data_IF_218784119018
#
_entry.id   IF_218784119018
#
_cell.length_a   1.000
_cell.length_b   1.000
_cell.length_c   1.000
_cell.angle_alpha   90.00
_cell.angle_beta   90.00
_cell.angle_gamma   90.00
#
_symmetry.space_group_name_H-M   'P 1'
#
loop_
_entity.id
_entity.type
_entity.pdbx_description
1 polymer ?
#
# COMPACT_ATOMS: atom_id res chain seq x y z
N UNK A 1 -13.03 63.03 62.61
CA UNK A 1 -14.17 62.76 61.60
C UNK A 1 -13.47 62.93 60.37
N UNK A 2 -13.75 61.84 59.41
CA UNK A 2 -13.49 61.63 57.97
C UNK A 2 -12.64 62.36 57.22
N UNK A 3 -11.82 61.44 56.09
CA UNK A 3 -12.58 59.90 55.67
C UNK A 3 -11.38 60.04 54.27
N UNK A 4 -11.05 58.98 53.68
CA UNK A 4 -10.68 58.71 52.47
C UNK A 4 -9.72 59.54 51.42
N UNK A 5 -8.40 58.80 50.75
CA UNK A 5 -8.42 58.41 49.27
C UNK A 5 -7.09 57.79 49.28
N UNK A 6 -7.66 56.51 48.45
CA UNK A 6 -7.08 55.63 48.65
C UNK A 6 -6.81 55.28 46.59
N UNK A 7 -6.32 55.07 45.97
CA UNK A 7 -6.47 54.81 44.56
C UNK A 7 -5.43 55.70 43.38
N UNK A 8 -3.95 55.61 43.39
CA UNK A 8 -3.43 56.24 42.52
C UNK A 8 -2.51 55.34 41.51
N UNK A 9 -2.07 54.00 41.89
CA UNK A 9 -0.80 53.70 41.81
C UNK A 9 -1.18 51.98 41.22
N UNK A 10 -2.41 51.98 40.50
CA UNK A 10 -2.70 50.75 39.58
C UNK A 10 -2.97 50.80 37.82
N UNK A 11 -2.54 52.10 37.05
CA UNK A 11 -3.03 52.21 36.18
C UNK A 11 -1.50 52.04 35.46
N UNK A 12 -0.41 52.21 35.76
CA UNK A 12 0.83 51.81 35.30
C UNK A 12 1.20 50.62 34.73
N UNK A 13 0.56 49.42 35.10
CA UNK A 13 1.29 48.55 35.63
C UNK A 13 0.47 47.44 34.22
N UNK A 14 -0.71 47.73 33.91
CA UNK A 14 -1.62 47.39 32.62
C UNK A 14 -1.46 48.03 31.61
N UNK A 15 -0.50 48.58 31.26
CA UNK A 15 -0.12 49.18 30.00
C UNK A 15 1.34 48.54 29.61
N UNK A 16 2.08 48.20 30.32
CA UNK A 16 3.34 47.59 30.03
C UNK A 16 3.33 46.10 29.99
N UNK A 17 1.84 45.54 30.30
CA UNK A 17 1.82 44.39 29.63
C UNK A 17 1.27 44.28 28.54
N UNK A 18 0.63 44.88 27.97
CA UNK A 18 0.10 45.00 27.02
C UNK A 18 0.79 45.32 25.77
N UNK A 19 2.03 45.82 25.72
CA UNK A 19 3.37 45.75 24.67
C UNK A 19 3.97 44.71 24.24
N UNK A 20 4.20 43.88 25.38
CA UNK A 20 5.00 42.38 24.91
C UNK A 20 3.91 41.32 24.84
N UNK A 21 3.12 41.86 23.84
CA UNK A 21 2.43 40.48 23.07
C UNK A 21 2.49 40.75 21.82
N UNK A 22 3.64 41.61 21.23
CA UNK A 22 3.96 41.08 19.83
C UNK A 22 4.24 39.41 19.86
N UNK A 23 3.25 38.99 19.17
CA UNK A 23 3.46 37.81 18.69
C UNK A 23 4.10 37.36 17.17
N UNK A 24 5.32 37.86 17.77
CA UNK A 24 6.60 37.76 16.89
C UNK A 24 6.99 35.88 16.82
N UNK A 25 7.69 35.61 15.80
CA UNK A 25 7.86 33.80 16.06
C UNK A 25 6.77 32.72 15.94
N UNK A 26 5.48 33.11 14.98
CA UNK A 26 4.95 32.40 14.07
C UNK A 26 5.17 32.35 13.17
N UNK A 27 6.07 32.37 12.44
CA UNK A 27 6.58 31.94 10.78
C UNK A 27 5.52 31.10 10.63
N UNK A 28 4.28 32.09 9.81
CA UNK A 28 3.47 30.96 8.85
C UNK A 28 4.04 29.81 8.34
N UNK A 29 3.70 28.56 8.85
CA UNK A 29 3.71 27.58 8.25
C UNK A 29 3.60 27.60 6.79
N UNK A 30 4.50 28.40 5.59
CA UNK A 30 4.43 28.38 4.33
C UNK A 30 4.83 27.13 4.23
N UNK A 31 4.04 26.02 3.59
CA UNK A 31 4.77 25.12 2.97
C UNK A 31 5.59 25.61 1.99
N UNK A 32 6.74 25.19 2.00
CA UNK A 32 7.83 25.50 1.15
C UNK A 32 7.80 24.80 0.31
N UNK A 33 7.04 24.96 -1.54
CA UNK A 33 7.17 23.80 -2.46
C UNK A 33 8.61 22.91 -2.77
N UNK A 34 8.89 21.90 -2.52
CA UNK A 34 9.85 21.56 -3.13
C UNK A 34 9.93 20.85 -4.88
N UNK A 35 10.66 21.20 -5.27
CA UNK A 35 10.90 20.99 -7.11
C UNK A 35 10.23 19.48 -6.79
N UNK A 36 10.06 19.12 -7.75
CA UNK A 36 10.32 17.83 -8.85
C UNK A 36 11.34 16.77 -8.37
N UNK A 37 12.08 17.55 -9.08
CA UNK A 37 13.86 17.24 -9.13
C UNK A 37 14.47 16.94 -7.44
N UNK A 38 13.99 17.49 -7.13
CA UNK A 38 14.52 17.78 -5.54
C UNK A 38 14.06 16.57 -5.05
N UNK A 39 12.23 16.18 -4.73
CA UNK A 39 11.68 15.82 -4.60
C UNK A 39 12.24 13.93 -5.14
N UNK A 40 12.94 13.85 -6.47
CA UNK A 40 13.29 12.70 -6.87
C UNK A 40 14.88 12.28 -6.63
N UNK A 41 15.28 12.95 -6.31
CA UNK A 41 16.64 13.03 -5.35
C UNK A 41 16.32 12.43 -3.62
N UNK A 42 14.92 12.39 -3.31
CA UNK A 42 14.28 12.10 -1.66
C UNK A 42 13.74 10.77 -2.21
N UNK A 43 13.53 10.12 -3.27
CA UNK A 43 13.08 8.95 -3.67
C UNK A 43 13.88 7.80 -4.35
N UNK A 44 14.57 7.29 -3.10
CA UNK A 44 15.63 6.54 -3.58
C UNK A 44 16.67 6.09 -2.91
N UNK A 45 16.68 6.17 -1.08
CA UNK A 45 17.47 5.94 0.04
C UNK A 45 16.95 5.47 1.51
N UNK A 46 16.04 5.05 1.50
CA UNK A 46 15.21 4.73 2.12
C UNK A 46 15.76 3.48 3.48
N UNK A 47 16.44 2.12 2.79
CA UNK A 47 17.11 1.06 3.26
C UNK A 47 18.67 1.21 2.79
N UNK A 48 19.36 2.20 4.30
CA UNK A 48 20.36 1.18 4.00
C UNK A 48 20.84 -0.14 3.27
N UNK A 49 21.71 -0.90 2.59
CA UNK A 49 22.24 -2.31 2.20
C UNK A 49 22.10 -2.87 3.55
N UNK A 50 22.09 -4.02 3.58
CA UNK A 50 22.09 -5.42 5.03
C UNK A 50 20.92 -4.57 6.29
N UNK A 51 20.41 -3.41 6.44
CA UNK A 51 19.49 -3.23 7.19
C UNK A 51 17.84 -4.32 6.83
N UNK A 52 17.76 -4.63 5.78
CA UNK A 52 16.32 -5.49 5.70
C UNK A 52 16.79 -6.64 6.42
N UNK A 53 16.48 -7.53 7.84
CA UNK A 53 16.72 -8.52 7.88
C UNK A 53 15.38 -9.50 7.97
N UNK A 54 14.19 -8.84 7.54
CA UNK A 54 13.19 -10.14 6.82
C UNK A 54 12.29 -9.01 5.95
N UNK A 55 11.82 -9.66 4.53
CA UNK A 55 10.78 -8.88 3.75
C UNK A 55 9.73 -10.29 3.85
N UNK A 56 8.45 -10.27 3.79
CA UNK A 56 7.35 -10.43 3.58
C UNK A 56 6.28 -9.89 2.65
N UNK A 57 5.82 -10.48 1.77
CA UNK A 57 4.70 -10.21 0.55
C UNK A 57 3.60 -12.08 0.81
N UNK A 58 2.31 -10.68 1.22
CA UNK A 58 0.88 -11.30 1.10
C UNK A 58 0.18 -11.16 0.36
N UNK A 59 -0.77 -11.60 -0.61
CA UNK A 59 -1.80 -11.19 -1.69
C UNK A 59 -2.53 -12.06 -1.47
N UNK A 60 -3.83 -11.49 -1.91
CA UNK A 60 -5.34 -12.01 -1.64
C UNK A 60 -5.97 -11.21 -2.99
N UNK A 61 -6.33 -12.45 -3.84
CA UNK A 61 -7.48 -11.55 -4.42
C UNK A 61 -9.01 -12.59 -4.88
N UNK A 62 -10.25 -12.22 -4.65
CA UNK A 62 -11.20 -12.63 -4.74
C UNK A 62 -12.18 -12.01 -5.49
N UNK A 63 -13.36 -12.50 -5.88
CA UNK A 63 -14.19 -12.12 -7.13
C UNK A 63 -15.52 -13.12 -6.43
N UNK A 64 -16.87 -12.53 -5.90
CA UNK A 64 -17.92 -12.97 -5.17
C UNK A 64 -18.92 -12.02 -7.08
N UNK A 65 -19.72 -13.49 -7.17
CA UNK A 65 -20.79 -13.03 -8.12
C UNK A 65 -22.19 -12.74 -7.63
N UNK A 66 -22.91 -12.24 -8.32
CA UNK A 66 -24.34 -11.82 -7.14
C UNK A 66 -25.04 -13.38 -7.17
N UNK A 67 -24.20 -14.40 -7.70
CA UNK A 67 -25.25 -15.82 -7.03
C UNK A 67 -24.32 -16.13 -5.51
N UNK A 68 -23.47 -15.38 -5.17
CA UNK A 68 -22.72 -15.84 -3.58
C UNK A 68 -21.78 -16.36 -4.13
N UNK A 69 -21.56 -16.52 -4.99
CA UNK A 69 -20.18 -18.13 -5.15
C UNK A 69 -19.22 -16.79 -5.47
N UNK A 70 -18.03 -17.60 -4.52
CA UNK A 70 -16.60 -16.80 -4.18
C UNK A 70 -15.49 -17.71 -5.07
N UNK A 71 -14.75 -17.01 -6.06
CA UNK A 71 -13.64 -17.39 -6.34
C UNK A 71 -12.27 -16.64 -6.56
N UNK A 72 -11.05 -17.20 -6.02
CA UNK A 72 -10.09 -16.53 -5.57
C UNK A 72 -8.66 -17.35 -5.41
N UNK A 73 -7.75 -16.59 -5.32
CA UNK A 73 -6.55 -16.81 -4.26
C UNK A 73 -5.81 -16.34 -3.31
N UNK A 74 -5.19 -16.57 -2.64
CA UNK A 74 -4.26 -15.92 -2.16
C UNK A 74 -2.58 -16.95 -2.02
N UNK A 75 -1.65 -15.83 -1.70
CA UNK A 75 -0.23 -16.25 -1.94
C UNK A 75 0.34 -15.66 -0.78
N UNK A 76 1.59 -16.18 -0.64
CA UNK A 76 2.79 -15.44 0.44
C UNK A 76 3.77 -16.36 0.15
N UNK A 77 5.48 -15.56 0.74
CA UNK A 77 6.34 -15.08 0.01
C UNK A 77 6.88 -14.25 1.86
N UNK A 78 7.97 -15.08 2.25
CA UNK A 78 8.59 -14.79 3.51
C UNK A 78 10.17 -14.52 3.34
N UNK A 79 11.52 -14.23 3.20
CA UNK A 79 12.72 -14.37 2.81
C UNK A 79 13.17 -13.12 4.37
N UNK A 80 14.35 -14.37 4.78
CA UNK A 80 15.20 -13.43 5.81
C UNK A 80 16.81 -14.01 4.68
N UNK A 81 17.55 -13.42 5.93
CA UNK A 81 18.85 -13.63 5.11
C UNK A 81 19.61 -15.61 5.04
N UNK A 82 19.02 -16.06 5.99
CA UNK A 82 19.30 -17.50 5.68
C UNK A 82 18.33 -18.23 4.80
N UNK A 83 17.44 -17.35 4.16
CA UNK A 83 16.59 -17.93 3.08
C UNK A 83 17.34 -18.28 1.47
N UNK A 84 17.66 -19.69 1.58
CA UNK A 84 18.47 -20.42 0.39
C UNK A 84 17.25 -19.88 -1.30
N UNK A 85 16.52 -19.95 -0.88
CA UNK A 85 15.73 -20.44 -2.65
C UNK A 85 13.72 -19.29 -1.85
N UNK A 86 13.67 -17.89 -2.42
CA UNK A 86 12.50 -17.37 -2.42
C UNK A 86 11.57 -18.20 -3.23
N UNK A 87 10.39 -18.57 -2.46
CA UNK A 87 9.43 -19.01 -2.99
C UNK A 87 8.10 -18.66 -2.68
N UNK A 88 7.34 -18.58 -3.32
CA UNK A 88 5.68 -18.41 -3.28
C UNK A 88 5.00 -19.82 -2.77
N UNK A 89 3.78 -19.42 -2.15
CA UNK A 89 3.19 -20.38 -1.77
C UNK A 89 1.67 -19.96 -2.31
N UNK A 90 0.97 -21.19 -2.71
CA UNK A 90 -0.63 -20.63 -3.40
C UNK A 90 -1.67 -21.60 -2.90
N UNK A 91 -2.57 -20.97 -2.21
CA UNK A 91 -3.66 -21.58 -2.19
C UNK A 91 -4.87 -20.67 -2.89
N UNK A 92 -5.82 -21.81 -3.54
CA UNK A 92 -6.67 -21.80 -4.33
C UNK A 92 -8.02 -21.35 -3.31
N UNK A 93 -9.43 -20.03 -3.45
CA UNK A 93 -10.06 -20.10 -2.17
C UNK A 93 -11.39 -20.19 -3.51
N UNK A 94 -12.45 -21.50 -2.71
CA UNK A 94 -13.71 -21.44 -3.34
C UNK A 94 -14.70 -21.70 -2.80
N UNK A 95 -16.18 -21.44 -2.74
CA UNK A 95 -16.69 -20.99 -2.16
C UNK A 95 -17.93 -21.02 -3.16
N UNK A 96 -19.11 -22.54 -3.01
CA UNK A 96 -20.49 -22.02 -3.44
C UNK A 96 -21.50 -20.83 -2.56
N UNK A 97 -21.89 -20.07 -3.72
CA UNK A 97 -23.10 -19.13 -3.37
C UNK A 97 -24.43 -20.21 -3.62
N UNK A 98 -25.89 -19.43 -2.86
CA UNK A 98 -26.84 -19.92 -2.80
C UNK A 98 -28.01 -18.81 -3.69
N UNK A 99 -27.39 -18.12 -4.56
CA UNK A 99 -28.48 -17.74 -5.32
C UNK A 99 -28.62 -18.05 -6.53
N UNK A 100 -29.57 -17.77 -7.48
CA UNK A 100 -29.85 -18.47 -8.62
C UNK A 100 -28.17 -17.90 -9.76
N UNK A 101 -28.57 -18.24 -11.01
CA UNK A 101 -27.30 -18.15 -11.96
C UNK A 101 -27.38 -16.81 -12.02
N UNK A 102 -26.01 -16.68 -12.33
CA UNK A 102 -25.98 -15.19 -12.50
C UNK A 102 -25.90 -14.62 -14.07
N UNK A 103 -26.83 -13.40 -14.39
CA UNK A 103 -27.09 -13.04 -15.73
C UNK A 103 -26.19 -12.51 -16.47
N UNK A 104 -25.66 -13.13 -17.52
CA UNK A 104 -24.36 -12.19 -18.58
C UNK A 104 -24.46 -10.67 -17.97
N UNK A 105 -23.09 -10.72 -18.01
CA UNK A 105 -22.42 -8.79 -18.06
C UNK A 105 -22.84 -8.48 -19.90
N UNK A 106 -23.31 -6.66 -19.52
CA UNK A 106 -23.34 -6.46 -20.96
C UNK A 106 -22.95 -5.22 -20.84
N UNK A 107 -22.40 -4.78 -19.45
CA UNK A 107 -21.76 -3.37 -19.45
C UNK A 107 -20.27 -3.40 -20.33
N UNK A 108 -20.28 -2.21 -20.94
CA UNK A 108 -18.91 -1.41 -21.45
C UNK A 108 -18.12 -0.35 -20.66
N UNK A 109 -17.19 -1.24 -20.67
CA UNK A 109 -16.07 0.41 -19.92
C UNK A 109 -15.07 0.40 -21.25
N UNK A 110 -14.55 1.96 -21.24
CA UNK A 110 -13.67 2.70 -22.12
C UNK A 110 -12.51 3.53 -21.51
N UNK A 111 -11.20 3.24 -22.11
CA UNK A 111 -9.87 3.70 -21.32
C UNK A 111 -9.33 3.21 -20.65
N UNK A 112 -8.44 3.67 -19.83
CA UNK A 112 -7.58 2.96 -19.01
C UNK A 112 -6.27 1.81 -20.10
N UNK A 113 -6.21 2.45 -21.28
CA UNK A 113 -5.17 2.40 -22.19
C UNK A 113 -3.36 2.20 -21.07
N UNK A 114 -2.17 1.81 -21.29
CA UNK A 114 -1.66 2.01 -20.58
C UNK A 114 -1.55 1.99 -19.15
N UNK A 115 -2.69 1.95 -18.63
CA UNK A 115 -2.54 1.66 -16.91
C UNK A 115 -1.57 0.36 -16.51
N UNK A 116 -1.70 -0.97 -17.28
CA UNK A 116 -0.92 -1.94 -17.05
C UNK A 116 0.97 -2.10 -17.57
N UNK A 117 1.50 -0.21 -17.78
CA UNK A 117 2.59 -0.58 -18.15
C UNK A 117 3.18 0.94 -17.14
N UNK A 118 2.32 1.08 -16.46
CA UNK A 118 2.64 2.30 -15.22
C UNK A 118 4.33 1.57 -14.42
N UNK A 119 5.08 2.23 -14.00
CA UNK A 119 6.17 1.71 -12.71
C UNK A 119 5.71 2.21 -11.29
N UNK A 120 5.62 1.61 -10.28
CA UNK A 120 5.26 1.74 -9.16
C UNK A 120 4.05 0.66 -8.93
N UNK A 121 3.47 1.59 -7.67
CA UNK A 121 2.15 1.37 -7.74
C UNK A 121 0.74 1.82 -8.44
N UNK A 122 0.04 1.01 -8.89
CA UNK A 122 -0.94 1.55 -9.62
C UNK A 122 -2.26 0.84 -9.01
N UNK A 123 -3.20 1.39 -9.02
CA UNK A 123 -4.22 0.88 -8.45
C UNK A 123 -5.77 0.98 -9.24
N UNK A 124 -6.68 0.51 -9.80
CA UNK A 124 -7.56 0.77 -10.77
C UNK A 124 -8.82 -0.01 -10.83
N UNK A 125 -9.77 0.79 -10.56
CA UNK A 125 -11.40 0.03 -10.90
C UNK A 125 -12.27 0.95 -12.12
N UNK A 126 -12.57 -0.06 -13.39
CA UNK A 126 -13.26 0.49 -13.93
C UNK A 126 -14.43 -0.73 -13.49
N UNK A 127 -15.56 0.36 -14.02
CA UNK A 127 -17.09 -1.00 -13.89
C UNK A 127 -17.85 -0.03 -14.76
N UNK A 128 -19.22 -0.96 -15.06
CA UNK A 128 -20.43 -0.49 -15.54
C UNK A 128 -20.89 -1.51 -15.29
N UNK A 129 -22.75 -1.37 -15.25
CA UNK A 129 -23.71 -2.28 -14.22
C UNK A 129 -23.96 -1.92 -13.10
N UNK A 130 -24.91 -2.04 -11.92
CA UNK A 130 -25.33 -1.18 -11.14
C UNK A 130 -24.76 -2.80 -9.91
N UNK A 131 -24.33 -1.63 -8.36
CA UNK A 131 -24.70 -2.46 -7.06
C UNK A 131 -23.20 -3.30 -7.03
N UNK A 132 -21.83 -3.07 -7.75
CA UNK A 132 -21.12 -3.13 -7.51
C UNK A 132 -20.01 -3.15 -7.03
N UNK A 133 -19.53 -3.54 -6.13
CA UNK A 133 -18.16 -2.97 -5.09
C UNK A 133 -16.28 -3.89 -5.78
N UNK A 134 -15.98 -2.97 -5.65
CA UNK A 134 -14.18 -3.00 -5.26
C UNK A 134 -13.17 -2.93 -5.13
N UNK A 135 -12.47 -3.27 -4.42
CA UNK A 135 -11.49 -2.86 -3.09
C UNK A 135 -10.00 -3.07 -3.60
N UNK A 136 -8.79 -2.21 -3.98
CA UNK A 136 -7.45 -2.58 -4.26
C UNK A 136 -7.11 -1.43 -2.50
N UNK A 137 -6.12 -2.63 -1.74
CA UNK A 137 -5.90 -2.72 -0.78
C UNK A 137 -4.51 -2.97 -0.61
N UNK A 138 -3.54 -1.87 -0.20
CA UNK A 138 -2.26 -1.97 -0.56
C UNK A 138 -1.63 -1.46 1.25
N UNK A 139 -0.87 -2.70 1.79
CA UNK A 139 -0.71 -1.87 2.91
C UNK A 139 0.72 -2.39 3.03
N UNK A 140 1.86 -1.20 3.14
CA UNK A 140 3.43 -1.44 3.75
C UNK A 140 3.66 -1.54 5.36
N UNK A 141 3.94 -2.52 5.69
CA UNK A 141 4.45 -2.21 7.09
C UNK A 141 5.90 -2.36 7.63
N UNK A 142 6.60 -1.10 7.83
CA UNK A 142 8.11 -1.21 8.05
C UNK A 142 8.25 -1.46 9.61
N UNK A 143 8.79 -1.93 10.11
CA UNK A 143 9.24 -1.79 11.41
C UNK A 143 10.47 -2.07 11.81
N UNK A 144 11.05 -1.58 13.07
CA UNK A 144 12.46 -2.07 13.60
C UNK A 144 12.62 -3.27 14.43
N UNK A 145 13.53 -4.19 14.33
CA UNK A 145 13.93 -4.86 15.45
C UNK A 145 15.06 -5.27 15.73
N UNK A 146 15.62 -6.16 16.38
CA UNK A 146 17.02 -6.62 16.53
C UNK A 146 17.30 -8.23 15.61
N UNK A 147 16.35 -8.44 15.95
CA UNK A 147 15.84 -10.03 14.96
C UNK A 147 15.16 -10.22 13.94
N UNK A 148 14.66 -11.18 12.64
CA UNK A 148 14.22 -11.22 12.01
C UNK A 148 12.76 -12.13 12.47
N UNK A 149 12.06 -12.20 12.35
CA UNK A 149 10.65 -12.78 12.76
C UNK A 149 10.68 -14.09 12.38
N UNK A 150 9.95 -14.79 13.35
CA UNK A 150 10.07 -16.80 12.47
C UNK A 150 9.79 -16.85 11.42
N UNK A 151 10.25 -17.72 10.80
CA UNK A 151 9.80 -17.92 9.34
C UNK A 151 8.19 -18.69 9.27
N UNK A 152 7.13 -18.29 8.39
CA UNK A 152 5.81 -19.02 8.60
C UNK A 152 6.23 -19.76 7.77
N UNK A 153 5.61 -21.39 7.63
CA UNK A 153 5.73 -22.38 6.84
C UNK A 153 4.74 -21.95 5.85
N UNK A 154 5.19 -21.93 4.94
CA UNK A 154 4.47 -21.52 3.53
C UNK A 154 2.90 -22.17 3.39
N UNK A 155 1.75 -21.59 3.44
CA UNK A 155 0.55 -22.76 2.83
C UNK A 155 -0.01 -22.61 1.93
N UNK A 156 -0.38 -23.96 1.37
CA UNK A 156 -0.80 -24.38 0.27
C UNK A 156 -0.10 -25.02 -0.81
N UNK A 157 0.65 -24.79 -1.99
CA UNK A 157 1.35 -25.32 -3.21
C UNK A 157 2.58 -24.18 -3.31
N UNK A 158 3.65 -24.57 -3.71
CA UNK A 158 4.76 -23.71 -4.04
C UNK A 158 4.34 -23.46 -5.32
N UNK A 159 4.77 -22.13 -5.72
CA UNK A 159 4.45 -21.81 -7.28
C UNK A 159 6.25 -21.77 -7.58
N UNK A 160 6.53 -23.06 -8.71
CA UNK A 160 7.27 -23.32 -9.43
C UNK A 160 7.68 -22.72 -10.30
N UNK A 161 8.91 -21.81 -10.78
CA UNK A 161 8.62 -21.12 -12.72
C UNK A 161 8.30 -22.04 -13.59
N UNK A 162 7.61 -20.95 -14.41
CA UNK A 162 7.00 -21.44 -15.76
C UNK A 162 5.44 -22.70 -15.15
N UNK A 163 5.17 -22.89 -14.23
CA UNK A 163 4.31 -23.74 -13.76
C UNK A 163 2.68 -22.00 -13.41
N UNK A 164 1.77 -22.64 -13.31
CA UNK A 164 0.50 -21.82 -13.01
C UNK A 164 -0.73 -22.81 -12.64
N UNK A 165 -1.13 -22.30 -11.32
CA UNK A 165 -1.77 -22.73 -9.70
C UNK A 165 -3.73 -22.09 -10.55
N UNK A 166 -4.45 -23.53 -10.80
CA UNK A 166 -5.72 -22.62 -11.07
C UNK A 166 -6.86 -23.25 -10.76
N UNK A 167 -7.49 -22.74 -10.27
CA UNK A 167 -8.94 -23.28 -9.91
C UNK A 167 -10.19 -22.62 -10.25
N UNK A 168 -11.35 -23.16 -10.38
CA UNK A 168 -12.37 -22.73 -11.32
C UNK A 168 -13.84 -22.94 -10.48
N UNK A 169 -15.33 -22.21 -10.44
CA UNK A 169 -16.16 -23.01 -10.39
C UNK A 169 -17.35 -21.73 -10.46
N UNK A 170 -18.48 -21.76 -10.52
CA UNK A 170 -19.84 -21.06 -10.79
C UNK A 170 -19.27 -19.53 -10.98
N UNK A 171 -18.22 -18.95 -10.13
CA UNK A 171 -17.90 -17.65 -9.68
C UNK A 171 -17.29 -16.70 -11.32
N UNK A 172 -16.39 -18.05 -11.75
CA UNK A 172 -15.34 -17.94 -12.71
C UNK A 172 -13.75 -19.20 -12.68
N UNK A 173 -12.92 -18.31 -13.20
CA UNK A 173 -11.63 -19.03 -12.82
C UNK A 173 -10.52 -18.14 -12.28
N UNK A 174 -9.63 -18.52 -11.41
CA UNK A 174 -8.76 -18.03 -11.00
C UNK A 174 -7.62 -18.82 -11.39
N UNK A 175 -6.40 -18.29 -11.95
CA UNK A 175 -4.51 -18.82 -12.29
C UNK A 175 -3.71 -17.80 -11.58
N UNK A 176 -2.64 -18.59 -10.76
CA UNK A 176 -1.72 -17.93 -10.38
C UNK A 176 -0.37 -18.51 -10.86
N UNK A 177 0.36 -17.59 -11.69
CA UNK A 177 1.56 -17.79 -11.83
C UNK A 177 2.96 -17.03 -11.60
N UNK A 178 3.85 -17.31 -11.66
CA UNK A 178 4.80 -16.60 -11.26
C UNK A 178 5.68 -15.94 -12.70
N UNK A 179 6.08 -14.20 -12.56
CA UNK A 179 6.63 -13.14 -13.46
C UNK A 179 7.66 -12.43 -13.18
N UNK A 180 8.61 -12.59 -13.80
CA UNK A 180 9.62 -11.43 -13.85
C UNK A 180 10.16 -11.10 -12.47
N UNK A 181 10.59 -12.44 -11.52
CA UNK A 181 10.85 -12.26 -10.00
C UNK A 181 9.46 -12.28 -9.38
N UNK A 182 8.60 -12.33 -9.67
CA UNK A 182 7.11 -12.06 -8.56
C UNK A 182 6.01 -12.81 -9.37
N UNK A 183 5.11 -12.52 -8.80
CA UNK A 183 3.68 -13.10 -8.95
C UNK A 183 2.23 -12.57 -9.58
N UNK A 184 1.67 -12.85 -10.20
CA UNK A 184 0.43 -12.10 -11.34
C UNK A 184 -0.48 -13.00 -11.04
N UNK A 185 -1.87 -13.15 -10.87
CA UNK A 185 -3.62 -13.85 -9.75
C UNK A 185 -3.72 -12.77 -10.79
N UNK A 186 -4.98 -13.52 -11.67
CA UNK A 186 -5.79 -13.05 -12.58
C UNK A 186 -6.81 -14.29 -12.52
N UNK A 187 -8.28 -13.65 -12.10
CA UNK A 187 -9.49 -13.95 -12.12
C UNK A 187 -10.07 -13.57 -13.65
N UNK A 188 -10.32 -14.72 -14.02
CA UNK A 188 -11.74 -14.18 -15.03
C UNK A 188 -12.92 -14.70 -14.83
N UNK A 189 -13.81 -13.98 -14.42
CA UNK A 189 -15.60 -14.41 -13.92
C UNK A 189 -16.49 -14.48 -15.06
N UNK A 190 -17.11 -15.51 -14.71
CA UNK A 190 -18.07 -16.29 -15.43
C UNK A 190 -18.60 -15.07 -16.07
N UNK A 191 -19.87 -15.90 -17.43
CA UNK A 191 -20.89 -14.65 -18.21
C UNK A 191 -20.31 -13.50 -18.24
N UNK A 192 -19.26 -13.47 -18.24
CA UNK A 192 -18.96 -11.79 -19.03
C UNK A 192 -18.98 -10.62 -17.74
N UNK A 193 -18.71 -11.45 -16.82
CA UNK A 193 -19.24 -10.38 -15.30
C UNK A 193 -17.74 -9.09 -15.25
N UNK A 194 -16.72 -9.72 -15.78
CA UNK A 194 -15.67 -8.68 -16.00
C UNK A 194 -14.03 -9.63 -15.66
N UNK A 195 -12.88 -9.30 -14.85
CA UNK A 195 -11.92 -9.82 -14.74
C UNK A 195 -10.98 -8.88 -13.66
N UNK A 196 -10.12 -10.12 -12.67
CA UNK A 196 -9.00 -8.81 -11.61
C UNK A 196 -7.56 -9.11 -12.05
N UNK A 197 -6.79 -8.18 -12.23
CA UNK A 197 -5.45 -8.53 -12.17
C UNK A 197 -4.77 -8.39 -11.13
N UNK A 198 -4.10 -8.67 -10.30
CA UNK A 198 -3.14 -8.37 -9.61
C UNK A 198 -2.09 -9.19 -9.79
N UNK A 199 -1.03 -8.22 -9.28
CA UNK A 199 0.52 -8.72 -9.49
C UNK A 199 1.77 -7.92 -9.08
N UNK A 200 2.38 -8.54 -8.18
CA UNK A 200 3.93 -7.78 -7.94
C UNK A 200 4.85 -8.75 -8.65
N UNK A 201 5.61 -7.63 -9.10
CA UNK A 201 6.87 -8.00 -9.97
C UNK A 201 7.99 -7.06 -10.36
N UNK A 202 8.90 -7.42 -10.81
CA UNK A 202 9.74 -5.92 -11.37
C UNK A 202 9.13 -5.42 -12.03
N UNK A 203 9.45 -3.72 -11.51
CA UNK A 203 8.60 -2.80 -11.99
C UNK A 203 7.10 -2.33 -11.13
N UNK A 204 6.79 -3.01 -10.07
CA UNK A 204 6.25 -2.39 -9.10
C UNK A 204 4.84 -3.47 -8.75
N UNK A 205 3.94 -2.85 -8.35
CA UNK A 205 2.20 -3.50 -7.82
C UNK A 205 1.10 -2.96 -9.06
N UNK A 206 0.45 -3.76 -9.38
CA UNK A 206 -0.67 -3.77 -10.53
C UNK A 206 -1.92 -4.01 -9.53
N UNK A 207 -2.81 -3.67 -9.30
CA UNK A 207 -4.36 -4.01 -8.90
C UNK A 207 -5.33 -3.88 -9.65
N UNK A 208 -5.57 -4.33 -10.89
CA UNK A 208 -7.07 -3.85 -11.88
C UNK A 208 -7.87 -4.79 -12.23
N UNK A 209 -8.94 -4.36 -11.41
CA UNK A 209 -10.24 -4.75 -11.77
C UNK A 209 -11.09 -4.30 -13.08
N UNK A 210 -11.64 -4.87 -13.78
CA UNK A 210 -12.85 -4.47 -14.78
C UNK A 210 -14.04 -4.96 -14.31
N UNK A 211 -14.78 -4.27 -14.36
CA UNK A 211 -16.45 -4.80 -13.75
C UNK A 211 -17.35 -4.83 -15.46
N UNK A 212 -18.10 -5.77 -15.72
CA UNK A 212 -18.86 -5.59 -16.79
C UNK A 212 -20.40 -6.05 -16.45
N UNK A 213 -20.54 -6.53 -15.63
CA UNK A 213 -21.73 -7.17 -15.26
C UNK A 213 -22.61 -6.17 -14.08
N UNK A 214 -23.36 -6.79 -12.84
CA UNK A 214 -24.03 -5.85 -11.72
C UNK A 214 -23.86 -7.19 -10.58
N UNK A 215 -23.85 -6.27 -9.68
CA UNK A 215 -23.98 -7.27 -8.20
C UNK A 215 -22.33 -7.87 -8.01
N UNK A 216 -21.07 -7.54 -8.69
CA UNK A 216 -20.11 -8.36 -8.08
C UNK A 216 -19.22 -7.31 -7.23
N UNK A 217 -18.74 -8.19 -6.39
CA UNK A 217 -17.82 -8.28 -5.12
C UNK A 217 -16.26 -8.40 -5.21
N UNK A 218 -15.20 -7.54 -5.53
CA UNK A 218 -13.72 -8.30 -6.26
C UNK A 218 -12.98 -7.30 -4.77
N UNK A 219 -12.59 -8.01 -4.02
CA UNK A 219 -11.44 -7.51 -3.11
C UNK A 219 -9.60 -8.31 -3.58
N UNK A 220 -9.06 -7.08 -3.63
CA UNK A 220 -7.78 -7.24 -4.01
C UNK A 220 -6.82 -6.87 -2.99
N UNK A 221 -5.75 -7.52 -2.23
CA UNK A 221 -5.33 -7.40 -0.96
C UNK A 221 -4.23 -7.58 -1.50
N UNK A 222 -2.81 -6.48 -0.69
CA UNK A 222 -1.15 -6.69 -1.15
C UNK A 222 -1.01 -6.20 0.42
N UNK A 223 -0.18 -6.82 0.80
CA UNK A 223 0.35 -6.69 1.81
C UNK A 223 2.47 -6.53 2.07
N UNK A 224 3.08 -5.84 2.14
CA UNK A 224 4.46 -5.87 1.97
C UNK A 224 4.98 -5.39 3.49
N UNK A 225 5.64 -6.74 4.17
CA UNK A 225 6.14 -6.51 5.60
C UNK A 225 7.69 -6.46 5.24
N UNK A 226 8.33 -5.53 6.03
CA UNK A 226 9.78 -5.13 6.13
C UNK A 226 10.29 -4.81 6.82
N UNK A 227 11.32 -5.52 7.66
CA UNK A 227 12.10 -5.32 9.37
C UNK A 227 13.23 -5.15 8.80
N UNK A 228 13.59 -3.70 9.31
CA UNK A 228 14.94 -3.46 9.56
C UNK A 228 15.19 -3.64 10.79
N UNK A 229 17.08 -3.82 10.84
CA UNK A 229 18.00 -4.15 11.63
C UNK A 229 17.69 -2.43 13.05
N UNK A 230 17.76 -2.83 14.12
CA UNK A 230 17.40 -1.73 14.95
C UNK A 230 19.12 -1.96 15.35
N UNK A 231 20.22 -2.00 14.93
CA UNK A 231 21.73 -2.57 16.01
C UNK A 231 22.44 -0.78 15.72
N UNK A 232 21.61 -0.14 16.28
CA UNK A 232 22.20 1.04 16.15
C UNK A 232 22.49 1.87 15.19
N UNK A 233 23.02 3.47 15.43
CA UNK A 233 23.67 4.43 13.96
C UNK A 233 24.75 3.38 13.42
N UNK A 234 24.80 2.67 12.91
CA UNK A 234 25.90 2.24 12.07
C UNK A 234 26.47 3.63 10.98
N UNK A 235 28.12 3.91 11.02
CA UNK A 235 28.51 4.67 10.52
C UNK A 235 28.05 5.30 9.37
N UNK A 236 27.93 4.31 8.67
CA UNK A 236 26.43 5.00 6.86
C UNK A 236 25.13 5.61 6.88
N UNK A 237 24.97 4.90 8.38
CA UNK A 237 23.30 5.53 9.35
C UNK A 237 23.65 7.62 9.29
N UNK A 238 24.81 7.80 9.88
CA UNK A 238 25.00 9.35 10.43
C UNK A 238 25.36 9.34 9.26
N UNK A 239 26.31 9.47 8.08
CA UNK A 239 26.58 10.09 6.99
C UNK A 239 25.01 10.71 6.52
N UNK A 240 24.00 9.35 6.03
CA UNK A 240 22.71 9.60 5.32
C UNK A 240 21.97 10.96 5.60
N UNK A 241 22.47 10.63 7.12
CA UNK A 241 21.07 11.88 8.13
C UNK A 241 21.65 13.21 7.75
N UNK A 242 23.20 12.81 7.86
CA UNK A 242 23.66 14.51 7.88
C UNK A 242 23.42 15.02 6.58
N UNK A 243 23.69 14.01 5.58
CA UNK A 243 23.48 14.90 4.08
C UNK A 243 22.17 14.76 3.81
N UNK A 244 21.38 14.48 4.22
CA UNK A 244 19.80 14.91 4.40
C UNK A 244 19.47 15.99 4.75
N UNK A 245 20.39 16.63 6.01
CA UNK A 245 20.04 17.32 6.99
C UNK A 245 20.51 18.54 6.51
N UNK A 246 21.78 18.33 5.79
CA UNK A 246 22.71 19.66 5.07
C UNK A 246 21.91 19.99 3.86
N UNK A 247 21.11 18.93 3.31
CA UNK A 247 20.51 19.19 2.39
C UNK A 247 18.95 20.25 2.34
N UNK A 248 18.59 20.18 3.34
CA UNK A 248 17.36 20.78 4.52
C UNK A 248 18.17 22.13 4.80
N UNK A 249 19.37 21.65 5.23
CA UNK A 249 19.97 23.07 5.85
C UNK A 249 20.57 24.12 4.90
N UNK A 250 20.69 23.65 3.52
CA UNK A 250 21.07 24.47 2.43
C UNK A 250 19.47 25.29 1.87
N UNK A 251 18.36 25.02 2.38
CA UNK A 251 17.31 25.43 1.81
C UNK A 251 16.69 26.64 2.95
N UNK A 252 17.25 26.63 3.98
CA UNK A 252 17.11 28.29 5.31
C UNK A 252 17.97 29.27 5.64
N UNK A 253 17.94 30.63 4.81
CA UNK A 253 18.15 31.99 5.37
C UNK A 253 18.70 32.13 4.52
#
# INVERSE_FOLDING_TARGET
MLREQQMKTSYWVVAVCLAANTSGFADEFRPIEIKDEELAELRGRYVMPGRVISFGVVMSSTWRNASGDLIGASTSMQLQAATVKPEFYVSTIKQSGHGGTSRSGSGHVSGGAALSTSRGITQVTRAAGDGNSANNNIAINVKEASTAPALVPGQGQALIAGQTITGSNAAGSVAVSATSGGVQMAITANNNQGTSLQQVAQGGLLQNTRLLGSSNVVDNMTQLDVVLNNNGPSAGALDCNLNQLAALRTMGY
#
